data_IF_378587010263
#
_entry.id   IF_378587010263
#
_cell.length_a   1.000
_cell.length_b   1.000
_cell.length_c   1.000
_cell.angle_alpha   90.00
_cell.angle_beta   90.00
_cell.angle_gamma   90.00
#
_symmetry.space_group_name_H-M   'P 1'
#
loop_
_entity.id
_entity.type
_entity.pdbx_description
1 polymer ?
#
# COMPACT_ATOMS: atom_id res chain seq x y z
N UNK A 1 0.62 30.87 14.89
CA UNK A 1 1.36 29.67 14.17
C UNK A 1 0.33 28.67 13.82
N UNK A 2 0.12 28.87 12.58
CA UNK A 2 -1.19 27.71 12.03
C UNK A 2 -0.67 26.28 11.88
N UNK A 3 -1.60 25.49 12.98
CA UNK A 3 -0.86 23.80 13.23
C UNK A 3 -2.39 23.79 12.11
N UNK A 4 -1.54 23.53 10.78
CA UNK A 4 -2.40 22.60 9.57
C UNK A 4 -2.00 21.33 10.01
N UNK A 5 -3.43 20.77 10.48
CA UNK A 5 -4.04 19.63 11.02
C UNK A 5 -3.07 18.31 10.59
N UNK A 6 -2.70 17.47 11.31
CA UNK A 6 -2.38 15.90 11.19
C UNK A 6 -3.58 15.63 10.10
N UNK A 7 -4.87 15.69 10.61
CA UNK A 7 -5.59 14.56 10.06
C UNK A 7 -6.42 14.63 8.71
N UNK A 8 -5.18 15.54 8.08
CA UNK A 8 -5.26 15.69 6.47
C UNK A 8 -4.21 14.53 5.89
N UNK A 9 -2.82 14.14 6.29
CA UNK A 9 -1.91 13.54 6.06
C UNK A 9 -2.78 12.17 6.64
N UNK A 10 -2.76 11.54 7.64
CA UNK A 10 -3.50 10.52 8.00
C UNK A 10 -4.50 10.22 6.81
N UNK A 11 -5.38 11.25 6.81
CA UNK A 11 -6.73 10.75 5.75
C UNK A 11 -6.34 9.98 4.13
N UNK A 12 -5.69 10.62 4.04
CA UNK A 12 -4.84 10.74 2.79
C UNK A 12 -4.19 9.38 2.34
N UNK A 13 -3.33 8.98 4.00
CA UNK A 13 -2.39 7.71 3.33
C UNK A 13 -3.71 6.73 3.64
N UNK A 14 -4.63 6.53 4.77
CA UNK A 14 -5.13 5.38 4.86
C UNK A 14 -6.46 5.43 3.81
N UNK A 15 -6.77 6.52 3.19
CA UNK A 15 -7.39 6.53 1.96
C UNK A 15 -7.10 6.16 0.86
N UNK A 16 -5.57 6.32 0.80
CA UNK A 16 -4.48 5.74 -0.77
C UNK A 16 -4.55 3.83 0.04
N UNK A 17 -4.23 3.53 0.96
CA UNK A 17 -3.98 2.23 1.30
C UNK A 17 -5.21 1.45 1.09
N UNK A 18 -6.33 1.93 1.66
CA UNK A 18 -7.89 1.03 1.58
C UNK A 18 -8.42 0.83 -0.32
N UNK A 19 -8.25 1.95 -0.71
CA UNK A 19 -8.68 2.77 -1.86
C UNK A 19 -7.62 1.99 -3.23
N UNK A 20 -6.22 1.51 -3.28
CA UNK A 20 -5.31 1.29 -3.60
C UNK A 20 -4.74 1.85 -4.91
N UNK A 21 -4.74 3.34 -3.97
CA UNK A 21 -4.57 4.51 -5.04
C UNK A 21 -2.88 4.60 -4.24
N UNK A 22 -2.27 5.32 -5.64
CA UNK A 22 -0.77 5.93 -5.48
C UNK A 22 -1.18 7.13 -4.88
N UNK A 23 0.18 7.35 -4.11
CA UNK A 23 0.31 8.85 -3.56
C UNK A 23 1.61 9.55 -4.30
N UNK A 24 1.53 11.11 -4.36
CA UNK A 24 2.48 11.57 -4.58
C UNK A 24 2.76 12.20 -3.38
N UNK A 25 4.33 12.20 -2.94
CA UNK A 25 5.08 12.40 -1.61
C UNK A 25 6.62 13.41 -2.20
N UNK A 26 6.82 14.62 -1.72
CA UNK A 26 7.42 15.67 -2.06
C UNK A 26 8.72 15.41 -0.84
N UNK A 27 9.66 14.83 -1.30
CA UNK A 27 10.80 14.88 -0.04
C UNK A 27 11.96 15.23 -1.11
N UNK A 28 13.04 16.07 -0.10
CA UNK A 28 14.45 16.96 -0.41
C UNK A 28 14.15 17.80 -2.08
N UNK A 29 13.03 18.32 -1.96
CA UNK A 29 12.29 19.50 -3.06
C UNK A 29 11.71 18.24 -3.99
N UNK A 30 11.76 16.98 -3.98
CA UNK A 30 11.56 16.10 -5.48
C UNK A 30 10.18 15.28 -5.17
N UNK A 31 9.29 15.89 -5.94
CA UNK A 31 7.94 14.81 -5.82
C UNK A 31 8.77 13.14 -6.56
N UNK A 32 8.32 12.40 -5.83
CA UNK A 32 8.24 11.10 -6.02
C UNK A 32 6.78 10.25 -5.78
N UNK A 33 6.81 9.08 -6.40
CA UNK A 33 5.17 8.61 -6.53
C UNK A 33 5.44 7.16 -5.92
N UNK A 34 4.31 6.79 -4.66
CA UNK A 34 4.44 5.61 -3.96
C UNK A 34 3.09 5.12 -4.18
N UNK A 35 3.82 3.96 -4.04
CA UNK A 35 2.34 2.60 -4.04
C UNK A 35 2.09 2.39 -2.78
N UNK A 36 1.19 3.34 -1.69
CA UNK A 36 1.27 2.77 0.09
C UNK A 36 0.80 1.59 0.28
N UNK A 37 1.46 0.27 1.14
CA UNK A 37 1.24 -0.62 1.65
C UNK A 37 0.70 -0.84 2.46
N UNK A 38 1.53 -0.01 3.61
CA UNK A 38 1.32 0.02 5.20
C UNK A 38 1.72 1.24 5.58
N UNK A 39 1.13 1.62 6.98
CA UNK A 39 1.36 2.42 7.34
C UNK A 39 1.30 2.51 9.20
N UNK A 40 2.38 3.03 10.31
CA UNK A 40 2.60 2.78 11.32
C UNK A 40 3.80 3.08 11.92
N UNK A 41 4.59 2.19 12.81
CA UNK A 41 5.72 2.57 13.27
C UNK A 41 6.59 1.49 12.95
N UNK A 42 7.76 1.37 12.40
CA UNK A 42 8.67 0.32 12.35
C UNK A 42 9.27 -0.26 13.55
N UNK A 43 9.02 -1.95 13.84
CA UNK A 43 9.74 -2.49 14.55
C UNK A 43 10.86 -2.16 15.04
N UNK A 44 11.82 -2.22 14.54
CA UNK A 44 13.39 -1.98 14.56
C UNK A 44 13.82 -0.51 13.98
N UNK A 45 14.70 -0.02 14.60
CA UNK A 45 15.06 1.44 13.89
C UNK A 45 14.02 2.22 14.82
N UNK A 46 14.23 3.65 14.39
CA UNK A 46 13.79 4.93 15.21
C UNK A 46 11.82 4.47 15.03
N UNK A 47 11.36 4.37 16.12
CA UNK A 47 9.80 4.43 16.52
C UNK A 47 9.37 5.54 15.99
N UNK A 48 9.67 5.91 14.42
CA UNK A 48 8.69 7.72 13.80
C UNK A 48 7.96 6.68 12.96
N UNK A 49 6.76 7.79 12.67
CA UNK A 49 5.72 7.18 12.02
C UNK A 49 5.83 7.18 10.42
N UNK A 50 6.15 5.98 9.94
CA UNK A 50 6.46 5.57 8.68
C UNK A 50 5.67 5.14 7.78
N UNK A 51 5.64 5.00 6.34
CA UNK A 51 4.64 4.74 5.25
C UNK A 51 5.52 3.42 4.47
N UNK A 52 4.87 2.36 4.17
CA UNK A 52 5.94 1.33 3.63
C UNK A 52 5.02 1.03 2.80
N UNK A 53 5.74 1.51 1.31
CA UNK A 53 5.49 1.38 0.05
C UNK A 53 6.62 1.06 -0.78
N UNK A 54 6.10 1.02 -2.39
CA UNK A 54 6.87 0.78 -3.24
C UNK A 54 7.22 2.25 -3.73
N UNK A 55 7.96 2.85 -3.98
CA UNK A 55 8.46 3.89 -5.19
C UNK A 55 8.04 3.47 -6.42
N UNK A 56 7.78 4.14 -7.70
CA UNK A 56 7.37 4.00 -8.61
C UNK A 56 8.45 5.19 -9.51
N UNK A 57 9.45 4.80 -9.94
CA UNK A 57 10.01 5.50 -11.04
C UNK A 57 9.89 5.76 -12.04
N UNK A 58 9.17 7.07 -12.13
CA UNK A 58 8.74 7.48 -13.53
C UNK A 58 9.44 8.21 -14.41
N UNK A 59 10.84 8.07 -14.01
CA UNK A 59 12.11 8.68 -15.07
C UNK A 59 13.20 7.93 -14.67
N UNK A 60 13.87 6.93 -15.16
CA UNK A 60 14.62 5.96 -14.97
C UNK A 60 16.09 6.98 -14.64
N UNK A 61 15.91 7.03 -13.50
CA UNK A 61 17.21 7.67 -12.51
C UNK A 61 18.19 6.05 -11.74
N UNK A 62 18.97 6.01 -12.45
CA UNK A 62 20.29 5.34 -11.91
C UNK A 62 20.31 5.13 -10.90
N UNK A 63 20.55 6.31 -9.84
CA UNK A 63 20.12 6.53 -8.50
C UNK A 63 19.55 6.06 -8.03
N UNK A 64 18.54 6.20 -8.53
CA UNK A 64 17.06 6.22 -7.34
C UNK A 64 16.45 5.00 -8.09
N UNK A 65 16.71 3.37 -8.26
CA UNK A 65 15.58 2.83 -8.77
C UNK A 65 14.29 2.49 -8.21
N UNK A 66 13.49 2.42 -8.99
CA UNK A 66 12.02 1.18 -8.27
C UNK A 66 12.40 0.88 -7.30
N UNK A 67 11.50 0.35 -5.72
CA UNK A 67 11.88 0.16 -4.65
C UNK A 67 11.15 -0.15 -3.92
N UNK A 68 11.26 -1.12 -2.80
CA UNK A 68 10.11 -1.45 -1.36
C UNK A 68 11.33 -0.29 -0.64
N UNK A 69 9.95 0.44 -0.04
CA UNK A 69 11.39 1.52 1.17
C UNK A 69 10.21 2.17 2.08
N UNK A 70 11.38 2.14 3.58
CA UNK A 70 10.24 3.21 4.63
C UNK A 70 10.59 4.57 4.11
N UNK A 71 9.34 5.15 4.65
CA UNK A 71 9.37 6.36 4.26
C UNK A 71 8.77 7.22 5.82
N UNK A 72 9.86 7.58 6.56
CA UNK A 72 9.78 8.48 7.43
C UNK A 72 8.97 9.57 7.19
N UNK A 73 7.58 10.08 8.15
CA UNK A 73 6.94 10.75 7.52
C UNK A 73 7.95 12.32 8.09
N UNK A 74 8.50 12.68 9.07
CA UNK A 74 9.21 14.05 9.26
C UNK A 74 9.71 13.94 8.43
N UNK A 75 10.43 13.44 6.75
CA UNK A 75 10.58 14.22 5.99
C UNK A 75 9.77 14.24 4.97
N UNK A 76 9.04 14.29 5.06
CA UNK A 76 7.88 14.51 4.06
C UNK A 76 7.44 16.45 4.03
N UNK A 77 7.61 16.75 2.68
CA UNK A 77 7.19 17.80 2.81
C UNK A 77 5.63 17.98 2.49
N UNK A 78 5.05 17.70 1.74
CA UNK A 78 4.00 17.61 1.26
C UNK A 78 3.51 15.95 0.60
N UNK A 79 2.11 15.56 0.34
CA UNK A 79 1.74 14.54 0.18
C UNK A 79 0.72 14.93 -0.66
N UNK A 80 0.22 13.96 -1.80
CA UNK A 80 -0.86 14.25 -2.29
C UNK A 80 -1.58 13.17 -2.70
N UNK A 81 -2.94 12.70 -2.63
CA UNK A 81 -3.61 11.63 -2.98
C UNK A 81 -3.83 11.96 -4.81
N UNK A 82 -3.42 10.47 -5.42
CA UNK A 82 -4.06 10.78 -6.78
C UNK A 82 -4.90 10.08 -6.97
N UNK A 83 -5.27 10.02 -8.75
CA UNK A 83 -6.29 9.29 -9.26
C UNK A 83 -6.14 7.81 -9.83
N UNK A 84 -4.88 7.66 -9.42
CA UNK A 84 -4.01 6.48 -9.91
C UNK A 84 -4.07 5.08 -9.28
N UNK A 85 -4.55 3.99 -9.73
CA UNK A 85 -4.61 2.94 -9.07
C UNK A 85 -3.64 1.97 -9.11
N UNK A 86 -3.07 0.94 -8.26
CA UNK A 86 -2.07 -0.03 -8.21
C UNK A 86 -2.86 -1.22 -7.85
N UNK A 87 -2.02 -1.89 -8.83
CA UNK A 87 -2.45 -3.47 -8.05
C UNK A 87 -1.22 -3.94 -7.09
N UNK A 88 -2.04 -4.74 -6.25
CA UNK A 88 -0.70 -5.40 -5.51
C UNK A 88 0.23 -6.11 -6.30
N UNK A 89 1.23 -5.89 -5.68
CA UNK A 89 2.55 -6.38 -6.53
C UNK A 89 2.91 -7.73 -6.51
N UNK A 90 4.02 -8.90 -6.77
CA UNK A 90 3.35 -9.87 -7.01
C UNK A 90 4.74 -10.35 -5.97
N UNK A 91 6.06 -9.29 -5.93
CA UNK A 91 6.88 -9.69 -5.18
C UNK A 91 6.84 -8.67 -3.64
N UNK A 92 5.60 -8.39 -3.15
CA UNK A 92 5.06 -7.85 -1.99
C UNK A 92 5.32 -9.12 -1.44
N UNK A 93 6.16 -9.21 -0.74
CA UNK A 93 5.94 -10.72 0.59
C UNK A 93 5.64 -10.35 1.58
N UNK A 94 4.86 -9.04 1.83
CA UNK A 94 4.23 -9.02 2.94
C UNK A 94 4.66 -9.50 4.75
N UNK A 95 6.47 -8.74 4.48
CA UNK A 95 7.18 -8.47 5.48
C UNK A 95 6.11 -7.70 6.61
N UNK A 96 5.20 -8.34 6.81
CA UNK A 96 4.49 -7.74 7.95
C UNK A 96 5.37 -7.71 9.71
N UNK A 97 6.62 -8.52 9.39
CA UNK A 97 7.51 -8.01 10.75
C UNK A 97 8.23 -6.78 10.54
N UNK A 98 8.18 -5.90 9.55
CA UNK A 98 9.07 -4.72 9.72
C UNK A 98 7.53 -3.01 10.44
N UNK A 99 6.80 -3.39 10.43
CA UNK A 99 6.27 -2.88 11.13
C UNK A 99 4.73 -2.53 12.32
N UNK A 100 5.33 -2.22 13.46
CA UNK A 100 3.23 -2.38 14.50
C UNK A 100 2.50 -1.17 13.32
N UNK A 101 2.08 -1.48 13.11
CA UNK A 101 0.76 -0.85 11.81
C UNK A 101 -0.40 -0.33 13.02
N UNK A 102 -0.40 1.20 12.71
CA UNK A 102 -1.42 1.95 13.19
C UNK A 102 -2.35 1.43 12.86
N UNK A 103 -2.71 1.41 11.59
CA UNK A 103 -4.19 1.93 10.80
C UNK A 103 -3.48 0.94 9.69
N UNK A 104 -4.68 0.04 9.13
CA UNK A 104 -4.16 -0.39 7.65
C UNK A 104 -3.76 -1.25 6.96
N UNK A 105 -3.60 -2.12 6.71
CA UNK A 105 -2.65 -2.98 5.50
C UNK A 105 -3.22 -3.64 4.91
N UNK A 106 -2.24 -3.59 3.52
CA UNK A 106 -2.68 -4.26 2.21
C UNK A 106 -2.30 -5.49 2.82
N UNK A 107 -3.05 -6.45 2.19
CA UNK A 107 -2.98 -7.93 2.02
C UNK A 107 -2.65 -8.35 0.61
N UNK A 108 -2.04 -9.13 -0.21
CA UNK A 108 -1.72 -9.60 -1.44
C UNK A 108 -2.98 -10.28 -1.00
N UNK A 109 -3.73 -10.37 -2.33
CA UNK A 109 -5.10 -11.32 -2.42
C UNK A 109 -4.22 -12.97 -3.26
N UNK A 110 -4.00 -13.76 -2.53
CA UNK A 110 -3.91 -14.65 -3.51
C UNK A 110 -4.91 -15.38 -4.05
N UNK A 111 -4.19 -15.35 -4.97
CA UNK A 111 -5.67 -16.00 -6.39
C UNK A 111 -5.80 -17.22 -6.02
N UNK A 112 -6.92 -17.59 -5.58
CA UNK A 112 -7.79 -18.50 -5.43
C UNK A 112 -8.38 -19.12 -7.11
N UNK A 113 -7.05 -19.52 -7.77
CA UNK A 113 -7.96 -20.36 -9.04
C UNK A 113 -8.23 -21.59 -8.45
N UNK A 114 -8.78 -21.94 -7.62
CA UNK A 114 -9.52 -23.07 -8.13
C UNK A 114 -11.17 -23.18 -9.02
N UNK A 115 -10.51 -23.68 -10.38
CA UNK A 115 -11.26 -23.68 -11.47
C UNK A 115 -11.23 -25.39 -11.45
N UNK A 116 -12.57 -25.28 -10.90
CA UNK A 116 -13.52 -26.90 -10.51
C UNK A 116 -14.90 -26.60 -11.38
N UNK A 117 -14.64 -26.52 -13.07
CA UNK A 117 -15.89 -26.50 -13.74
C UNK A 117 -16.16 -28.22 -13.71
N UNK A 118 -17.74 -28.40 -13.85
CA UNK A 118 -18.61 -29.56 -13.75
C UNK A 118 -18.75 -30.54 -12.63
N UNK A 119 -19.74 -30.73 -12.68
CA UNK A 119 -20.80 -31.33 -13.05
C UNK A 119 -22.23 -31.20 -12.15
N UNK A 120 -23.70 -30.90 -12.88
CA UNK A 120 -24.72 -31.16 -12.57
C UNK A 120 -24.93 -32.18 -11.69
N UNK A 121 -25.25 -32.25 -10.55
CA UNK A 121 -25.91 -33.43 -9.56
C UNK A 121 -27.79 -33.58 -10.60
N UNK A 122 -27.72 -34.51 -10.63
CA UNK A 122 -28.97 -35.47 -11.54
C UNK A 122 -30.42 -35.60 -10.25
N UNK A 123 -31.20 -35.06 -10.29
CA UNK A 123 -32.37 -35.36 -9.34
C UNK A 123 -32.47 -36.86 -9.20
N UNK A 124 -32.89 -37.94 -8.64
CA UNK A 124 -33.13 -38.85 -8.05
C UNK A 124 -34.81 -38.89 -7.30
N UNK A 125 -35.50 -38.95 -9.22
CA UNK A 125 -36.93 -39.55 -8.99
C UNK A 125 -37.53 -40.42 -7.55
N UNK A 126 -37.79 -40.09 -6.51
CA UNK A 126 -38.71 -41.14 -6.08
C UNK A 126 -40.15 -41.27 -5.78
N UNK A 127 -40.75 -42.09 -6.52
CA UNK A 127 -41.85 -42.49 -6.49
C UNK A 127 -42.58 -42.82 -5.04
N UNK A 128 -43.55 -42.47 -4.59
CA UNK A 128 -44.21 -43.23 -3.60
C UNK A 128 -45.63 -42.67 -2.87
#
# INVERSE_FOLDING_TARGET
>A
MNTTQPDSVWSIIDSAITTQRVIQIKQNKSWRTLEPYQFGFPKEGRKQLTIYGYYLDIVPDADTPSRWQLVELENVEEIELTNYWFQPRADYTGQTDLMQTIFCQLTAQKKRRKKRLNKPDIIPYSPN
#
